data_IF_609120765379
#
_entry.id   IF_609120765379
#
_cell.length_a   1.000
_cell.length_b   1.000
_cell.length_c   1.000
_cell.angle_alpha   90.00
_cell.angle_beta   90.00
_cell.angle_gamma   90.00
#
_symmetry.space_group_name_H-M   'P 1'
#
loop_
_entity.id
_entity.type
_entity.pdbx_description
1 polymer ?
#
# COMPACT_ATOMS: atom_id res chain seq x y z
N UNK A 1 13.26 -11.88 8.78
CA UNK A 1 12.12 -11.89 8.24
C UNK A 1 11.16 -11.09 9.46
N UNK A 2 11.34 -11.34 10.73
CA UNK A 2 10.27 -10.92 11.71
C UNK A 2 10.35 -9.68 11.75
N UNK A 3 11.22 -8.28 11.46
CA UNK A 3 11.30 -7.16 11.55
C UNK A 3 10.30 -6.46 10.48
N UNK A 4 10.03 -6.85 9.16
CA UNK A 4 9.07 -6.88 8.11
C UNK A 4 7.98 -7.19 8.31
N UNK A 5 7.60 -8.19 9.41
CA UNK A 5 6.00 -8.18 9.87
C UNK A 5 5.50 -7.33 10.62
N UNK A 6 7.03 -7.08 11.85
CA UNK A 6 6.23 -6.54 12.98
C UNK A 6 6.16 -5.03 12.42
N UNK A 7 6.71 -4.46 11.75
CA UNK A 7 7.20 -3.11 10.87
C UNK A 7 5.83 -2.40 9.91
N UNK A 8 5.52 -3.68 9.35
CA UNK A 8 4.08 -3.51 8.72
C UNK A 8 3.26 -3.83 9.69
N UNK A 9 2.74 -4.53 10.70
CA UNK A 9 1.67 -4.52 11.39
C UNK A 9 1.79 -3.24 12.63
N UNK A 10 3.16 -2.92 12.77
CA UNK A 10 2.82 -0.88 13.19
C UNK A 10 2.45 -0.33 12.30
N UNK A 11 3.04 -0.13 11.11
CA UNK A 11 2.26 1.16 10.33
C UNK A 11 0.75 0.95 9.70
N UNK A 12 0.23 -0.12 9.68
CA UNK A 12 -1.10 -0.46 9.78
C UNK A 12 -1.76 0.04 10.94
N UNK A 13 -1.36 -0.37 12.20
CA UNK A 13 -1.79 0.41 13.37
C UNK A 13 -1.81 1.69 13.57
N UNK A 14 -0.67 2.37 12.87
CA UNK A 14 -0.39 4.11 13.04
C UNK A 14 -1.68 4.50 11.62
N UNK A 15 -1.49 4.24 10.46
CA UNK A 15 -1.72 5.11 9.71
C UNK A 15 -3.13 4.43 9.04
N UNK A 16 -3.84 3.37 10.00
CA UNK A 16 -4.72 2.79 9.82
C UNK A 16 -4.70 1.90 8.45
N UNK A 17 -5.87 1.02 8.28
CA UNK A 17 -6.31 -0.36 7.40
C UNK A 17 -6.61 0.58 6.34
N UNK A 18 -5.79 1.35 6.17
CA UNK A 18 -5.74 2.35 4.41
C UNK A 18 -4.63 2.21 3.93
N UNK A 19 -3.18 1.66 4.50
CA UNK A 19 -1.91 1.92 3.74
C UNK A 19 -2.15 0.85 2.49
N UNK A 20 -1.71 1.55 1.19
CA UNK A 20 -1.73 0.75 0.13
C UNK A 20 -0.34 1.09 -0.45
N UNK A 21 0.56 0.07 -0.95
CA UNK A 21 0.15 -1.01 -1.20
C UNK A 21 -0.46 -2.23 0.04
N UNK A 22 -1.75 -3.02 -0.48
CA UNK A 22 -1.82 -3.99 0.56
C UNK A 22 -2.72 -5.14 0.06
N UNK A 23 -2.01 -6.28 0.50
CA UNK A 23 -2.80 -7.77 -0.19
C UNK A 23 -4.87 -7.74 -0.17
N UNK A 24 -4.89 -7.17 0.68
CA UNK A 24 -6.59 -6.61 1.18
C UNK A 24 -7.56 -5.70 -0.23
N UNK A 25 -6.64 -5.54 -0.99
CA UNK A 25 -6.80 -4.81 -2.02
C UNK A 25 -6.68 -5.46 -3.44
N UNK A 26 -7.75 -6.70 -3.96
CA UNK A 26 -7.38 -7.23 -5.39
C UNK A 26 -7.42 -6.48 -6.37
N UNK A 27 -8.60 -5.83 -6.28
CA UNK A 27 -9.01 -4.97 -7.27
C UNK A 27 -9.30 -3.74 -7.05
N UNK A 28 -9.60 -2.54 -7.97
CA UNK A 28 -9.73 -1.48 -7.91
C UNK A 28 -11.14 -1.07 -7.46
N UNK A 29 -12.02 -1.72 -7.58
CA UNK A 29 -13.61 -1.88 -6.77
C UNK A 29 -12.91 -1.90 -5.28
N UNK A 30 -12.21 -3.42 -4.97
CA UNK A 30 -11.73 -3.02 -3.61
C UNK A 30 -11.15 -1.81 -2.73
N UNK A 31 -10.61 -1.72 -3.67
CA UNK A 31 -9.09 -0.33 -3.26
C UNK A 31 -10.22 0.81 -2.71
N UNK A 32 -11.41 1.36 -3.89
CA UNK A 32 -12.03 2.41 -3.63
C UNK A 32 -13.05 2.04 -1.91
N UNK A 33 -13.28 1.04 -1.64
CA UNK A 33 -13.67 0.58 -0.64
C UNK A 33 -12.87 0.58 0.42
N UNK A 34 -11.94 0.65 0.12
CA UNK A 34 -10.66 0.46 1.19
C UNK A 34 -9.99 2.11 1.90
N UNK A 35 -10.32 3.02 0.99
CA UNK A 35 -9.61 4.05 1.38
C UNK A 35 -11.11 5.01 2.14
N UNK A 36 -11.58 4.32 2.87
CA UNK A 36 -13.16 5.27 3.22
C UNK A 36 -12.95 4.79 4.88
N UNK A 37 -11.41 4.16 5.54
CA UNK A 37 -11.43 4.30 6.97
C UNK A 37 -10.41 4.88 7.75
N UNK A 38 -10.40 5.95 8.52
CA UNK A 38 -9.94 6.82 9.13
C UNK A 38 -8.75 5.99 10.06
N UNK A 39 -7.75 6.50 10.15
CA UNK A 39 -6.65 6.09 10.79
C UNK A 39 -6.10 6.31 12.31
N UNK A 40 -5.24 5.66 13.40
CA UNK A 40 -5.00 5.80 14.50
C UNK A 40 -4.35 7.40 14.95
N UNK A 41 -3.43 7.53 13.47
CA UNK A 41 -3.25 9.19 13.63
C UNK A 41 -3.91 10.55 13.78
N UNK A 42 -5.08 10.29 13.08
CA UNK A 42 -5.93 11.21 13.25
C UNK A 42 -6.94 11.65 14.44
N UNK A 43 -6.83 10.05 15.16
CA UNK A 43 -7.89 9.93 16.25
C UNK A 43 -6.89 10.72 17.78
N UNK A 44 -5.46 9.75 17.70
CA UNK A 44 -4.69 10.14 18.73
C UNK A 44 -2.71 10.36 18.17
N UNK A 45 -2.37 11.19 18.30
CA UNK A 45 -0.79 11.34 17.83
C UNK A 45 -0.16 11.00 18.57
N UNK A 46 -0.50 11.30 19.79
CA UNK A 46 1.05 10.72 20.99
C UNK A 46 0.85 9.21 20.94
N UNK A 47 -0.26 8.31 21.39
CA UNK A 47 -0.12 7.07 21.03
C UNK A 47 0.13 6.87 20.06
N UNK A 48 0.09 7.62 18.57
CA UNK A 48 0.77 7.14 17.19
C UNK A 48 2.04 7.52 17.39
N UNK A 49 2.76 8.53 17.70
CA UNK A 49 3.93 8.56 17.74
C UNK A 49 4.56 7.57 18.64
N UNK A 50 3.82 7.05 20.01
CA UNK A 50 4.53 5.95 20.60
C UNK A 50 4.91 4.50 20.07
N UNK A 51 4.13 4.38 19.20
CA UNK A 51 3.72 2.79 18.34
C UNK A 51 4.65 3.09 17.58
N UNK A 52 4.97 4.31 16.58
CA UNK A 52 5.91 4.34 15.67
C UNK A 52 7.64 4.38 16.35
N UNK A 53 7.87 5.02 17.40
CA UNK A 53 9.10 4.26 18.46
C UNK A 53 9.52 3.00 18.18
N UNK A 54 8.69 1.85 17.85
CA UNK A 54 8.82 0.81 18.22
C UNK A 54 9.18 0.02 16.87
N UNK A 55 9.47 0.76 15.78
CA UNK A 55 9.56 0.24 14.47
C UNK A 55 11.31 0.06 14.28
N UNK A 56 12.05 -1.01 13.90
CA UNK A 56 13.54 -1.32 13.93
C UNK A 56 13.30 -0.69 12.06
N UNK A 57 14.61 0.00 11.92
CA UNK A 57 15.00 0.02 10.65
C UNK A 57 13.59 0.58 10.02
N UNK A 58 13.80 0.21 8.79
CA UNK A 58 12.33 0.60 7.59
C UNK A 58 11.77 -0.75 6.43
N UNK A 59 12.48 -1.93 7.34
CA UNK A 59 12.00 -2.92 6.17
C UNK A 59 10.48 -3.39 6.78
N UNK A 60 9.79 -3.86 5.58
CA UNK A 60 8.16 -3.84 5.58
C UNK A 60 8.53 -5.04 4.45
N UNK A 61 7.00 -5.89 5.10
CA UNK A 61 6.76 -6.91 4.08
C UNK A 61 5.83 -6.15 2.74
N UNK A 62 6.41 -7.06 1.63
CA UNK A 62 5.80 -6.56 0.21
C UNK A 62 4.73 -7.10 -0.26
N UNK A 63 3.48 -6.79 -0.10
CA UNK A 63 2.55 -6.88 -0.68
C UNK A 63 2.37 -7.65 -2.23
N UNK A 64 2.25 -9.19 -2.39
CA UNK A 64 2.39 -9.52 -3.64
C UNK A 64 0.72 -9.50 -3.99
N UNK A 65 -0.08 -9.35 -3.82
CA UNK A 65 -1.54 -9.52 -4.14
C UNK A 65 -1.92 -8.41 -4.71
N UNK A 66 -1.58 -7.16 -4.47
CA UNK A 66 -2.08 -5.93 -4.23
C UNK A 66 -2.79 -5.71 -5.84
N UNK A 67 -3.95 -5.14 -6.15
CA UNK A 67 -4.06 -5.50 -7.46
C UNK A 67 -4.20 -6.57 -8.81
N UNK A 68 -4.28 -7.62 -7.79
CA UNK A 68 -3.90 -8.88 -9.09
C UNK A 68 -4.60 -8.87 -10.01
N UNK A 69 -5.94 -8.58 -9.60
CA UNK A 69 -7.45 -9.00 -10.83
C UNK A 69 -7.27 -7.48 -11.56
N UNK A 70 -6.52 -6.84 -11.56
CA UNK A 70 -6.02 -5.77 -12.71
C UNK A 70 -5.24 -6.06 -13.87
N UNK A 71 -5.89 -5.75 -15.16
CA UNK A 71 -4.34 -5.25 -15.79
C UNK A 71 -3.81 -3.97 -15.30
N UNK A 72 -2.96 -4.12 -15.15
CA UNK A 72 -1.81 -2.66 -14.42
C UNK A 72 -1.27 -2.10 -16.03
N UNK A 73 -1.30 -2.71 -17.00
CA UNK A 73 -0.35 -2.19 -17.86
C UNK A 73 -1.44 -0.75 -18.91
N UNK A 74 -0.59 0.46 -18.86
CA UNK A 74 -1.67 1.58 -19.39
C UNK A 74 -2.33 1.19 -20.52
N UNK A 75 -3.76 1.72 -20.54
CA UNK A 75 -4.50 1.54 -22.01
C UNK A 75 -3.61 2.20 -22.79
N UNK A 76 -2.92 1.67 -24.34
CA UNK A 76 -2.03 2.70 -24.78
C UNK A 76 -2.83 3.49 -26.35
N UNK A 77 -4.32 3.33 -26.02
CA UNK A 77 -5.24 3.66 -27.22
C UNK A 77 -4.57 5.00 -28.20
N UNK A 78 -3.13 5.56 -27.32
CA UNK A 78 -2.93 6.81 -28.26
C UNK A 78 -1.87 7.43 -27.93
N UNK A 79 -0.83 6.14 -27.81
CA UNK A 79 0.69 6.66 -27.89
C UNK A 79 1.21 5.21 -28.29
N UNK A 80 1.12 4.05 -29.38
CA UNK A 80 1.95 3.40 -29.79
C UNK A 80 2.30 3.91 -30.69
N UNK A 81 2.87 5.24 -31.16
CA UNK A 81 3.97 6.13 -32.08
C UNK A 81 4.77 6.81 -31.08
N UNK A 82 4.52 6.79 -29.79
CA UNK A 82 5.83 7.71 -28.84
C UNK A 82 6.25 7.30 -28.21
N UNK A 83 5.88 6.22 -27.71
CA UNK A 83 6.67 5.47 -26.12
C UNK A 83 7.23 4.40 -26.82
N UNK A 84 8.78 4.49 -26.36
CA UNK A 84 9.55 2.94 -26.75
C UNK A 84 8.92 1.82 -25.70
N UNK A 85 9.40 0.94 -26.83
CA UNK A 85 8.51 -0.44 -25.84
C UNK A 85 9.30 -0.88 -24.48
N UNK A 86 10.20 -0.39 -24.41
CA UNK A 86 10.61 -0.61 -23.55
C UNK A 86 10.01 -0.02 -22.09
N UNK A 87 8.82 0.74 -21.97
CA UNK A 87 8.41 1.34 -20.89
C UNK A 87 6.61 -0.08 -20.24
N UNK A 88 7.00 -1.01 -21.38
CA UNK A 88 5.65 -2.20 -21.29
C UNK A 88 5.94 -3.19 -20.73
N UNK A 89 7.51 -3.06 -19.93
CA UNK A 89 7.58 -4.67 -19.13
C UNK A 89 6.90 -4.64 -17.72
#
# INVERSE_FOLDING_TARGET
MKAAVNNTQLYRQVFGGEMIPTDKTLSYKDLQKYKTNSGVVEEDVERARETLQKIQGHVVELPLHFLEEEDLTPDFDYMINFAPDTLVQ
#
